data_IF_173583043178
#
_entry.id   IF_173583043178
#
_cell.length_a   1.000
_cell.length_b   1.000
_cell.length_c   1.000
_cell.angle_alpha   90.00
_cell.angle_beta   90.00
_cell.angle_gamma   90.00
#
_symmetry.space_group_name_H-M   'P 1'
#
loop_
_entity.id
_entity.type
_entity.pdbx_description
1 polymer ?
#
# COMPACT_ATOMS: atom_id res chain seq x y z
N UNK A 1 -11.04 0.06 -18.25
CA UNK A 1 -9.93 0.69 -17.79
C UNK A 1 -9.08 -0.36 -17.75
N UNK A 2 -7.60 -0.43 -17.60
CA UNK A 2 -6.63 -1.76 -17.16
C UNK A 2 -6.00 -0.62 -16.60
N UNK A 3 -5.99 -1.18 -15.19
CA UNK A 3 -4.54 -0.85 -14.00
C UNK A 3 -3.93 -1.76 -13.60
N UNK A 4 -2.10 -1.49 -13.31
CA UNK A 4 -1.36 -2.04 -13.05
C UNK A 4 -1.05 -1.32 -11.73
N UNK A 5 -0.75 -2.48 -11.07
CA UNK A 5 -0.26 -2.41 -9.60
C UNK A 5 0.93 -2.63 -9.41
N UNK A 6 2.08 -1.88 -9.05
CA UNK A 6 3.33 -1.85 -8.95
C UNK A 6 3.88 -2.31 -7.55
N UNK A 7 4.38 -3.23 -7.51
CA UNK A 7 5.09 -3.57 -5.80
C UNK A 7 6.58 -3.33 -6.33
N UNK A 8 7.29 -3.17 -5.41
CA UNK A 8 8.85 -2.99 -5.35
C UNK A 8 9.86 -4.29 -5.64
N UNK A 9 9.04 -5.81 -5.67
CA UNK A 9 10.42 -6.88 -6.17
C UNK A 9 10.94 -5.90 -7.29
N UNK A 10 12.04 -6.75 -7.91
CA UNK A 10 12.22 -7.11 -9.48
C UNK A 10 11.15 -7.35 -9.99
N UNK A 11 11.64 -6.73 -11.53
CA UNK A 11 10.62 -7.36 -12.47
C UNK A 11 11.21 -7.47 -13.89
N UNK A 12 11.13 -8.50 -14.45
CA UNK A 12 11.44 -9.13 -15.90
C UNK A 12 10.41 -8.68 -16.88
N UNK A 13 10.67 -7.68 -17.77
CA UNK A 13 9.68 -7.49 -19.19
C UNK A 13 8.48 -6.83 -18.41
N UNK A 14 8.63 -5.44 -18.08
CA UNK A 14 6.87 -4.84 -18.05
C UNK A 14 6.74 -3.80 -18.42
N UNK A 15 7.33 -3.64 -19.94
CA UNK A 15 7.07 -2.63 -21.03
C UNK A 15 5.70 -2.95 -21.37
N UNK A 16 4.96 -4.18 -21.86
CA UNK A 16 3.96 -4.49 -21.80
C UNK A 16 2.88 -3.96 -21.43
N UNK A 17 2.87 -4.48 -20.04
CA UNK A 17 2.14 -4.11 -19.01
C UNK A 17 2.07 -2.66 -18.75
N UNK A 18 3.38 -1.75 -19.02
CA UNK A 18 3.01 -0.61 -18.61
C UNK A 18 2.75 0.12 -20.04
N UNK A 19 2.89 -0.60 -21.23
CA UNK A 19 2.17 0.62 -22.64
C UNK A 19 0.60 0.35 -21.96
N UNK A 20 0.29 -1.03 -22.35
CA UNK A 20 -1.45 -1.09 -21.98
C UNK A 20 -1.82 -0.68 -21.16
N UNK A 21 -1.48 -0.26 -19.64
CA UNK A 21 -2.13 0.57 -18.71
C UNK A 21 -2.75 1.69 -18.82
N UNK A 22 -3.97 1.75 -18.59
CA UNK A 22 -4.45 3.48 -18.45
C UNK A 22 -4.42 4.09 -17.26
N UNK A 23 -3.96 3.57 -16.12
CA UNK A 23 -3.79 4.32 -15.00
C UNK A 23 -2.45 2.84 -14.04
N UNK A 24 -1.73 3.71 -13.52
CA UNK A 24 -0.27 2.63 -12.60
C UNK A 24 -0.87 2.96 -11.54
N UNK A 25 -0.70 2.51 -10.68
CA UNK A 25 -0.63 2.57 -9.26
C UNK A 25 1.16 1.94 -8.82
N UNK A 26 2.09 2.64 -8.04
CA UNK A 26 3.30 2.51 -7.41
C UNK A 26 2.57 2.37 -5.95
N UNK A 27 3.88 1.57 -5.41
CA UNK A 27 3.86 1.36 -3.97
C UNK A 27 5.31 1.71 -3.21
N UNK A 28 5.05 2.29 -2.18
CA UNK A 28 6.02 2.71 -0.76
C UNK A 28 7.32 3.37 -1.91
N UNK A 29 8.44 2.53 -2.22
CA UNK A 29 9.57 3.02 -2.75
C UNK A 29 9.85 3.51 -4.18
N UNK A 30 8.39 3.28 -5.07
CA UNK A 30 8.60 3.44 -6.77
C UNK A 30 9.88 2.81 -7.26
N UNK A 31 10.44 2.25 -6.95
CA UNK A 31 11.73 1.10 -7.48
C UNK A 31 11.61 1.46 -8.74
N UNK A 32 10.81 0.83 -9.58
CA UNK A 32 10.34 1.13 -10.89
C UNK A 32 10.08 2.22 -11.60
N UNK A 33 10.07 3.86 -10.87
CA UNK A 33 9.78 4.62 -11.39
C UNK A 33 10.05 5.81 -12.76
N UNK A 34 11.22 5.08 -12.79
CA UNK A 34 12.31 5.72 -13.97
C UNK A 34 11.46 4.73 -15.48
N UNK A 35 11.16 3.02 -14.93
CA UNK A 35 10.94 2.76 -16.30
C UNK A 35 9.27 3.31 -16.68
N UNK A 36 8.64 4.19 -15.85
CA UNK A 36 7.09 4.68 -16.14
C UNK A 36 6.97 5.80 -16.66
N UNK A 37 6.12 5.81 -17.94
CA UNK A 37 5.88 7.02 -18.35
C UNK A 37 5.09 8.37 -17.22
N UNK A 38 6.03 9.66 -17.31
CA UNK A 38 5.32 10.03 -15.96
C UNK A 38 4.15 10.46 -15.95
N UNK A 39 3.46 10.56 -16.62
CA UNK A 39 1.83 10.75 -17.04
C UNK A 39 1.12 9.76 -16.44
N UNK A 40 1.40 8.77 -16.12
CA UNK A 40 0.67 7.29 -16.39
C UNK A 40 0.50 6.61 -14.67
N UNK A 41 1.72 7.15 -14.06
CA UNK A 41 1.49 6.90 -12.75
C UNK A 41 0.46 8.06 -12.14
N UNK A 42 -0.89 7.94 -11.75
CA UNK A 42 -1.67 8.39 -10.85
C UNK A 42 -2.26 8.49 -9.68
N UNK A 43 -1.28 6.93 -8.74
CA UNK A 43 -1.10 6.98 -7.45
C UNK A 43 -0.09 6.32 -7.00
N UNK A 44 0.34 7.17 -5.88
CA UNK A 44 1.65 6.64 -5.08
C UNK A 44 0.56 6.11 -3.40
N UNK A 45 0.89 4.74 -3.50
CA UNK A 45 0.39 4.24 -2.08
C UNK A 45 1.65 3.97 -1.24
N UNK A 46 1.48 4.70 -0.06
CA UNK A 46 2.37 4.42 1.10
C UNK A 46 2.18 3.95 2.34
N UNK A 47 3.02 3.43 3.09
CA UNK A 47 3.25 3.16 4.25
C UNK A 47 3.10 4.32 4.95
N UNK A 48 1.84 4.60 5.98
CA UNK A 48 2.15 5.82 6.44
C UNK A 48 2.24 5.83 7.80
N UNK A 49 2.55 4.44 8.47
CA UNK A 49 2.51 4.58 9.91
C UNK A 49 4.07 4.81 10.32
N UNK A 50 4.78 4.99 11.13
CA UNK A 50 5.31 5.21 11.50
C UNK A 50 6.96 5.54 10.87
N UNK A 51 6.73 6.58 9.71
CA UNK A 51 7.79 7.05 8.98
C UNK A 51 7.39 8.51 9.16
N UNK A 52 8.14 9.00 9.69
CA UNK A 52 8.13 10.64 10.43
C UNK A 52 7.68 11.39 9.35
N UNK A 53 6.57 12.29 9.32
CA UNK A 53 6.19 13.35 8.08
C UNK A 53 7.34 13.95 7.29
N UNK A 54 8.60 14.14 7.43
CA UNK A 54 9.37 14.93 7.18
C UNK A 54 10.41 13.70 6.15
N UNK A 55 10.11 12.83 6.77
CA UNK A 55 10.64 11.59 5.68
C UNK A 55 9.63 11.13 4.46
N UNK A 56 8.71 10.90 5.11
CA UNK A 56 7.44 10.88 3.52
C UNK A 56 7.55 12.29 2.66
N UNK A 57 7.42 13.36 3.17
CA UNK A 57 7.62 14.39 2.15
C UNK A 57 9.02 14.79 1.74
N UNK A 58 9.60 14.06 2.26
CA UNK A 58 11.57 14.06 1.38
C UNK A 58 11.79 13.46 0.62
N UNK A 59 10.76 11.99 0.69
CA UNK A 59 10.57 10.65 -0.33
C UNK A 59 10.12 11.34 -1.27
N UNK A 60 8.58 11.57 -1.58
CA UNK A 60 7.48 11.98 -2.83
C UNK A 60 8.40 13.01 -3.37
N UNK A 61 9.04 14.41 -2.45
CA UNK A 61 9.67 15.20 -2.94
C UNK A 61 10.79 14.56 -4.07
N UNK A 62 11.53 13.32 -3.88
CA UNK A 62 12.70 13.30 -4.78
C UNK A 62 11.54 12.19 -5.83
N UNK A 63 10.94 11.71 -5.62
CA UNK A 63 10.20 10.86 -6.55
C UNK A 63 9.45 12.22 -7.60
N UNK A 64 8.73 13.55 -7.23
CA UNK A 64 8.59 14.59 -8.01
C UNK A 64 9.87 15.01 -8.78
N UNK A 65 11.09 15.41 -7.90
CA UNK A 65 12.78 15.65 -8.49
C UNK A 65 12.87 14.90 -9.52
N UNK A 66 13.39 15.28 -11.04
CA UNK A 66 13.88 15.13 -12.26
C UNK A 66 12.56 14.40 -12.57
N UNK A 67 11.33 15.31 -12.79
CA UNK A 67 10.39 15.30 -13.30
C UNK A 67 9.86 13.60 -13.56
N UNK A 68 9.67 12.92 -12.68
CA UNK A 68 9.53 11.43 -12.45
C UNK A 68 8.11 10.58 -12.28
N UNK A 69 7.53 11.63 -11.61
CA UNK A 69 5.66 11.70 -11.53
C UNK A 69 4.95 13.55 -12.15
N UNK A 70 4.71 12.77 -12.47
CA UNK A 70 3.46 14.37 -13.08
C UNK A 70 2.52 14.35 -12.00
N UNK A 71 0.99 14.64 -12.08
CA UNK A 71 -0.34 14.75 -11.39
C UNK A 71 -0.76 13.30 -10.90
N UNK A 72 -0.36 13.21 -9.73
CA UNK A 72 -0.76 12.02 -8.80
C UNK A 72 -1.29 12.18 -7.80
N UNK A 73 -2.28 11.22 -6.99
CA UNK A 73 -2.38 11.22 -5.73
C UNK A 73 -1.41 10.55 -4.55
N UNK A 74 -1.16 11.13 -3.48
CA UNK A 74 -0.60 10.28 -2.70
C UNK A 74 -1.42 9.14 -1.89
N UNK A 75 -2.03 8.15 -1.52
CA UNK A 75 -2.70 7.60 -0.46
C UNK A 75 -1.85 7.05 0.38
N UNK A 76 -2.54 7.10 1.75
CA UNK A 76 -2.04 6.42 2.81
C UNK A 76 -2.92 4.68 3.25
N UNK A 77 -1.93 4.04 2.74
CA UNK A 77 -2.38 2.86 3.18
C UNK A 77 -3.00 2.29 4.67
N UNK A 78 -3.05 3.04 5.46
CA UNK A 78 -3.58 2.70 7.40
C UNK A 78 -4.12 4.34 7.42
N UNK A 79 -5.13 3.30 8.14
CA UNK A 79 -6.14 4.78 8.51
C UNK A 79 -4.90 4.65 10.33
N UNK A 80 -5.44 5.80 10.62
CA UNK A 80 -4.63 6.01 11.98
C UNK A 80 -5.66 5.83 13.15
N UNK A 81 -6.60 6.14 13.11
CA UNK A 81 -7.45 5.70 13.85
C UNK A 81 -7.76 4.34 13.66
N UNK A 82 -7.98 3.27 13.05
CA UNK A 82 -7.88 2.00 13.06
C UNK A 82 -6.90 1.28 13.65
N UNK A 83 -5.53 1.81 13.07
CA UNK A 83 -4.32 1.06 13.86
C UNK A 83 -3.75 1.80 14.97
N UNK A 84 -5.05 2.62 15.78
CA UNK A 84 -5.16 2.91 17.90
C UNK A 84 -5.81 2.14 17.76
N UNK A 85 -7.43 1.94 17.58
CA UNK A 85 -8.30 1.39 17.89
C UNK A 85 -7.87 -0.41 17.76
N UNK A 86 -7.08 -0.76 17.10
CA UNK A 86 -6.41 -2.04 16.71
C UNK A 86 -5.24 -2.45 17.94
N UNK A 87 -4.26 -1.34 18.33
CA UNK A 87 -3.79 -1.28 19.54
C UNK A 87 -4.00 -1.67 20.61
N UNK A 88 -5.12 -0.67 21.06
CA UNK A 88 -5.94 -0.86 22.09
C UNK A 88 -6.29 -1.99 22.27
N UNK A 89 -7.26 -2.82 21.55
CA UNK A 89 -7.53 -4.28 21.43
C UNK A 89 -6.73 -5.16 21.66
N UNK A 90 -5.92 -4.99 21.02
CA UNK A 90 -4.42 -6.01 21.18
C UNK A 90 -3.96 -6.18 22.70
N UNK A 91 -3.83 -5.02 23.29
CA UNK A 91 -3.37 -4.33 24.33
C UNK A 91 -4.52 -5.07 25.71
N UNK A 92 -5.46 -5.10 25.30
CA UNK A 92 -6.69 -5.07 25.87
C UNK A 92 -6.69 -6.71 26.43
N UNK A 93 -6.37 -7.45 25.00
CA UNK A 93 -6.67 -8.83 25.27
C UNK A 93 -5.36 -9.73 25.89
N UNK A 94 -3.83 -8.65 26.05
CA UNK A 94 -2.80 -9.59 26.38
C UNK A 94 -2.24 -10.16 25.01
N UNK A 95 -2.96 -10.17 23.79
CA UNK A 95 -2.88 -11.31 23.01
C UNK A 95 -2.23 -10.61 21.69
N UNK A 96 -0.55 -11.33 21.19
CA UNK A 96 -0.22 -10.69 20.42
C UNK A 96 0.82 -9.25 20.70
N UNK A 97 0.17 -8.08 21.81
CA UNK A 97 0.35 -6.89 22.22
C UNK A 97 2.10 -6.76 22.06
N UNK A 98 2.60 -7.66 22.72
CA UNK A 98 4.36 -7.33 22.86
C UNK A 98 4.55 -7.93 21.10
N UNK A 99 4.28 -8.95 20.40
CA UNK A 99 4.33 -9.31 18.96
C UNK A 99 4.11 -8.16 18.02
N UNK A 100 2.82 -7.40 17.94
CA UNK A 100 2.39 -6.74 17.74
C UNK A 100 3.20 -5.35 17.84
N UNK A 101 3.64 -4.84 19.00
CA UNK A 101 4.07 -3.94 19.59
C UNK A 101 5.95 -3.78 19.32
N UNK A 102 6.14 -5.01 19.45
CA UNK A 102 7.73 -4.62 18.88
C UNK A 102 7.96 -4.63 17.14
N UNK A 103 6.74 -4.59 16.12
CA UNK A 103 6.22 -5.05 15.29
C UNK A 103 6.34 -3.84 14.57
N UNK A 104 5.11 -2.64 15.68
CA UNK A 104 4.71 -1.68 15.76
C UNK A 104 5.33 -0.45 16.26
N UNK A 105 6.78 -0.78 16.77
CA UNK A 105 7.38 0.09 17.47
C UNK A 105 8.11 1.19 16.59
N UNK A 106 8.54 0.32 15.33
CA UNK A 106 9.14 1.21 14.28
C UNK A 106 7.80 2.27 13.65
N UNK A 107 6.51 2.19 14.25
CA UNK A 107 5.61 2.84 13.36
C UNK A 107 4.75 3.93 14.56
N UNK A 108 5.36 4.84 15.32
CA UNK A 108 5.23 5.86 15.77
C UNK A 108 5.31 7.36 15.76
N UNK A 109 5.72 7.69 14.67
CA UNK A 109 6.09 8.92 14.35
C UNK A 109 4.51 9.08 13.97
N UNK A 110 3.88 10.57 14.47
CA UNK A 110 2.98 11.31 14.07
C UNK A 110 2.88 11.62 12.71
N UNK A 111 2.14 11.56 11.89
CA UNK A 111 2.05 12.13 10.54
C UNK A 111 1.64 13.45 10.46
N UNK A 112 1.84 14.67 10.26
CA UNK A 112 1.83 15.57 9.86
C UNK A 112 0.93 15.79 8.61
N UNK A 113 -0.11 15.43 8.57
CA UNK A 113 -1.17 15.30 7.53
C UNK A 113 -1.49 16.95 6.55
N UNK A 114 -1.41 17.96 7.49
CA UNK A 114 -1.16 19.42 7.14
C UNK A 114 -0.30 19.73 5.88
N UNK A 115 1.06 19.19 6.69
CA UNK A 115 2.10 19.58 5.70
C UNK A 115 2.30 18.75 4.94
N UNK A 116 1.84 17.56 5.12
CA UNK A 116 1.84 16.56 3.57
C UNK A 116 0.60 17.37 2.33
N UNK A 117 -0.46 17.63 2.80
CA UNK A 117 -1.49 17.99 1.83
C UNK A 117 -1.47 19.15 1.72
N UNK A 118 -0.68 20.06 2.20
CA UNK A 118 0.01 21.52 1.29
C UNK A 118 0.50 21.39 0.38
N UNK A 119 1.26 20.02 -0.15
CA UNK A 119 1.94 19.95 -1.07
C UNK A 119 1.65 18.66 -2.40
N UNK A 120 1.04 17.98 -1.59
CA UNK A 120 0.44 16.64 -2.39
C UNK A 120 -1.16 16.50 -2.31
N UNK A 121 -2.08 15.97 -3.43
CA UNK A 121 -3.20 15.25 -3.55
C UNK A 121 -2.89 14.38 -2.47
N UNK A 122 -3.76 14.27 -1.29
CA UNK A 122 -3.51 13.54 -0.16
C UNK A 122 -4.87 12.32 -0.48
N UNK A 123 -5.07 11.24 -0.09
CA UNK A 123 -6.13 10.42 -0.19
C UNK A 123 -6.23 9.68 1.23
N UNK A 124 -6.71 9.34 2.10
CA UNK A 124 -6.80 8.91 2.90
C UNK A 124 -7.43 7.09 2.88
N UNK A 125 -7.21 5.87 2.84
CA UNK A 125 -8.07 4.85 3.15
C UNK A 125 -8.74 5.14 4.61
N UNK A 126 -9.98 4.75 4.44
CA UNK A 126 -11.11 4.29 5.69
C UNK A 126 -11.20 3.54 6.09
N UNK A 127 -11.31 4.18 7.66
CA UNK A 127 -11.13 2.84 8.62
C UNK A 127 -12.33 1.94 7.97
N UNK A 128 -13.25 1.81 7.99
CA UNK A 128 -14.23 0.71 7.31
C UNK A 128 -13.73 -0.02 6.51
N UNK A 129 -12.88 0.67 5.11
CA UNK A 129 -12.21 -0.09 4.61
C UNK A 129 -11.03 -1.11 5.57
N UNK A 130 -10.44 -0.71 5.67
CA UNK A 130 -9.15 -0.93 6.83
C UNK A 130 -9.74 -2.22 7.97
N UNK A 131 -10.80 -2.20 8.55
CA UNK A 131 -11.63 -2.67 9.45
C UNK A 131 -12.42 -4.52 8.63
N UNK A 132 -12.94 -4.13 7.41
CA UNK A 132 -13.81 -4.78 6.77
C UNK A 132 -12.89 -5.57 6.01
N UNK A 133 -10.87 -5.58 5.54
CA UNK A 133 -10.00 -6.13 5.03
C UNK A 133 -9.56 -6.79 6.27
N UNK A 134 -9.14 -6.11 6.99
CA UNK A 134 -8.63 -6.86 8.42
C UNK A 134 -9.65 -8.74 8.67
N UNK A 135 -11.03 -7.87 9.03
CA UNK A 135 -11.96 -9.24 9.16
C UNK A 135 -12.20 -10.18 8.52
N UNK A 136 -12.41 -9.88 6.89
CA UNK A 136 -11.98 -10.93 5.45
C UNK A 136 -11.17 -11.52 5.75
N UNK A 137 -9.95 -11.28 5.57
CA UNK A 137 -8.21 -11.58 5.99
C UNK A 137 -8.07 -12.63 7.51
N UNK A 138 -8.81 -12.44 8.14
CA UNK A 138 -8.94 -12.98 9.57
C UNK A 138 -9.76 -14.10 9.36
N UNK A 139 -10.44 -14.22 8.20
CA UNK A 139 -11.73 -15.72 8.17
C UNK A 139 -10.74 -16.55 7.42
N UNK A 140 -10.09 -15.51 6.34
CA UNK A 140 -9.16 -16.66 5.76
C UNK A 140 -7.48 -17.00 6.51
N UNK A 141 -7.58 -16.81 7.76
CA UNK A 141 -6.60 -17.29 8.68
C UNK A 141 -5.79 -16.27 9.18
N UNK A 142 -5.74 -14.73 8.51
CA UNK A 142 -4.65 -13.78 9.06
C UNK A 142 -5.14 -14.00 11.18
N UNK A 143 -3.80 -14.09 11.81
CA UNK A 143 -3.82 -13.42 12.97
C UNK A 143 -4.14 -11.89 13.32
N UNK A 144 -4.51 -11.92 14.58
CA UNK A 144 -5.16 -10.35 14.68
C UNK A 144 -4.00 -9.73 14.76
N UNK A 145 -2.57 -9.73 15.37
CA UNK A 145 -1.10 -9.71 15.51
C UNK A 145 -0.50 -9.20 14.34
N UNK A 146 -1.47 -9.81 13.30
CA UNK A 146 -0.68 -9.49 11.89
C UNK A 146 -1.28 -8.35 11.39
N UNK A 147 -0.73 -7.61 10.25
CA UNK A 147 -1.20 -6.35 9.14
C UNK A 147 -1.33 -7.27 7.83
N UNK A 148 -2.10 -7.13 6.89
CA UNK A 148 -2.10 -7.13 5.28
C UNK A 148 -0.51 -5.98 4.69
N UNK A 149 -0.19 -6.41 4.59
CA UNK A 149 1.24 -5.30 3.62
C UNK A 149 0.16 -4.04 2.79
N UNK A 150 1.16 -3.24 2.34
CA UNK A 150 0.58 -1.85 1.13
C UNK A 150 0.61 -2.23 0.33
N UNK A 151 1.02 -3.35 -0.27
CA UNK A 151 0.78 -3.86 -1.66
C UNK A 151 -0.60 -4.28 -1.93
N UNK A 152 -1.03 -5.22 -0.93
CA UNK A 152 -2.27 -6.13 -0.59
C UNK A 152 -3.36 -4.96 -0.40
N UNK A 153 -3.09 -4.53 0.44
CA UNK A 153 -4.02 -2.90 0.60
C UNK A 153 -4.20 -1.91 -0.51
N UNK A 154 -2.95 -2.11 -1.35
CA UNK A 154 -3.45 -1.23 -2.48
C UNK A 154 -4.02 -1.77 -3.82
N UNK A 155 -3.62 -3.13 -3.47
CA UNK A 155 -4.86 -4.14 -4.37
C UNK A 155 -6.09 -3.80 -4.41
N UNK A 156 -6.63 -4.46 -2.50
CA UNK A 156 -7.69 -4.39 -2.54
C UNK A 156 -8.62 -2.97 -2.42
N UNK A 157 -7.84 -2.16 -2.37
CA UNK A 157 -8.08 -0.51 -2.98
C UNK A 157 -8.21 -0.07 -3.79
N UNK A 158 -7.43 -0.59 -5.25
CA UNK A 158 -7.86 -0.50 -6.68
C UNK A 158 -9.47 -1.03 -6.55
N UNK A 159 -9.24 -2.43 -6.37
CA UNK A 159 -10.77 -2.63 -6.88
C UNK A 159 -12.00 -2.19 -6.14
N UNK A 160 -12.04 -0.81 -5.31
CA UNK A 160 -13.52 -0.54 -5.00
C UNK A 160 -12.94 0.83 -6.11
N UNK A 161 -12.13 1.30 -6.44
CA UNK A 161 -12.05 2.20 -7.71
C UNK A 161 -12.41 1.40 -9.17
N UNK A 162 -12.82 0.29 -9.65
CA UNK A 162 -13.00 -0.18 -10.92
C UNK A 162 -14.15 -0.58 -11.29
N UNK A 163 -15.03 -0.46 -12.42
CA UNK A 163 -15.62 -0.72 -13.11
C UNK A 163 -15.86 -1.94 -13.30
N UNK A 164 -17.25 -2.23 -14.09
CA UNK A 164 -17.62 -3.29 -14.56
C UNK A 164 -16.94 -3.49 -15.97
N UNK A 165 -16.17 -4.74 -16.32
CA UNK A 165 -14.74 -4.57 -17.36
C UNK A 165 -13.68 -4.06 -17.35
N UNK A 166 -13.55 -3.63 -16.34
CA UNK A 166 -11.68 -3.29 -15.29
C UNK A 166 -11.17 -3.95 -15.42
N UNK A 167 -9.40 -4.20 -15.64
CA UNK A 167 -9.07 -5.40 -14.95
C UNK A 167 -7.71 -4.90 -14.11
N UNK A 168 -7.22 -5.42 -13.40
CA UNK A 168 -6.15 -5.21 -12.43
C UNK A 168 -4.95 -6.48 -12.80
N UNK A 169 -3.96 -5.75 -12.87
CA UNK A 169 -2.87 -6.28 -13.34
C UNK A 169 -1.43 -6.46 -12.26
N UNK A 170 -0.99 -7.22 -11.02
CA UNK A 170 -0.37 -6.51 -9.92
C UNK A 170 1.33 -7.45 -10.72
N UNK A 171 2.00 -6.60 -10.60
CA UNK A 171 3.13 -6.59 -10.67
C UNK A 171 4.42 -6.50 -9.60
N UNK A 172 5.51 -7.06 -9.81
CA UNK A 172 6.20 -6.98 -8.65
C UNK A 172 5.89 -7.50 -7.13
N UNK A 173 5.14 -8.53 -6.86
CA UNK A 173 4.84 -8.85 -5.73
C UNK A 173 5.24 -10.24 -5.64
N UNK A 174 6.23 -10.12 -4.26
CA UNK A 174 6.64 -12.02 -4.07
C UNK A 174 5.89 -12.15 -2.92
N UNK A 175 5.19 -11.52 -2.08
CA UNK A 175 4.56 -12.19 -1.07
C UNK A 175 5.55 -12.40 0.25
N UNK A 176 7.22 -12.25 -0.02
CA UNK A 176 7.71 -12.16 1.30
C UNK A 176 8.67 -11.09 1.82
N UNK A 177 9.31 -10.81 3.04
CA UNK A 177 10.03 -9.52 3.47
C UNK A 177 9.50 -9.96 5.38
N UNK A 178 8.90 -8.84 5.41
CA UNK A 178 8.32 -9.18 7.35
C UNK A 178 7.08 -9.96 7.40
N UNK A 179 7.90 -10.24 8.32
CA UNK A 179 7.45 -11.70 9.29
C UNK A 179 5.45 -11.06 9.80
N UNK A 180 5.38 -9.69 10.56
CA UNK A 180 3.99 -9.53 10.41
C UNK A 180 3.13 -9.60 9.25
N UNK A 181 3.35 -9.23 8.12
CA UNK A 181 2.25 -9.96 7.47
C UNK A 181 1.83 -11.25 6.84
N UNK A 182 0.75 -11.27 6.48
CA UNK A 182 0.07 -12.67 6.44
C UNK A 182 0.75 -13.01 5.02
N UNK A 183 1.79 -13.23 4.70
CA UNK A 183 2.17 -13.92 3.33
C UNK A 183 1.45 -14.45 2.55
N UNK A 184 1.43 -15.69 3.04
CA UNK A 184 0.60 -17.13 2.37
C UNK A 184 -0.96 -16.62 1.90
N UNK A 185 -1.65 -16.11 2.61
CA UNK A 185 -3.28 -15.33 2.62
C UNK A 185 -3.12 -14.53 1.24
N UNK A 186 -1.73 -13.52 1.65
CA UNK A 186 -1.49 -12.21 0.73
C UNK A 186 -1.68 -13.19 -0.97
N UNK A 187 -0.83 -14.16 -1.17
CA UNK A 187 -0.59 -14.92 -1.95
C UNK A 187 -1.55 -15.45 -2.93
N UNK A 188 -2.60 -15.90 -1.75
CA UNK A 188 -3.59 -16.62 -2.58
C UNK A 188 -4.78 -16.01 -2.83
N UNK A 189 -5.17 -14.74 -2.33
CA UNK A 189 -5.68 -13.65 -3.24
C UNK A 189 -5.05 -12.69 -4.48
N UNK A 190 -3.55 -12.46 -3.84
CA UNK A 190 -2.63 -11.88 -5.44
C UNK A 190 -2.68 -12.66 -6.16
N UNK A 191 -2.24 -13.91 -6.82
CA UNK A 191 -1.21 -14.75 -7.61
C UNK A 191 -2.27 -15.09 -9.00
N UNK A 192 -3.86 -15.37 -8.46
CA UNK A 192 -4.47 -15.28 -9.54
C UNK A 192 -4.77 -13.92 -10.25
N UNK A 193 -4.04 -12.95 -10.47
CA UNK A 193 -4.06 -11.81 -11.03
C UNK A 193 -2.65 -11.55 -11.78
N UNK A 194 -1.29 -12.22 -11.24
CA UNK A 194 0.04 -12.18 -11.41
C UNK A 194 -0.49 -13.21 -12.91
N UNK A 195 0.59 -12.36 -14.07
CA UNK A 195 1.16 -12.82 -15.38
C UNK A 195 2.47 -13.73 -14.31
N UNK A 196 2.72 -15.43 -14.68
CA UNK A 196 3.43 -15.96 -14.61
C UNK A 196 4.54 -16.02 -15.27
#
# INVERSE_FOLDING_TARGET
>A
MRYLLVGNAPINGMEASIRDADVIIQTNKCLHVDLIPREKTKYVVITNTGTPSKKVVRHVRKLTARKKLGDFSLVFARNEAYSEEKIRRLKAAAKGFFSFFRSYRSFRCPLDKKAIAAEFKLIEIDADFSAELDKRLMALGMKEDQLPSTGLIAFEWIKTLMRSGDHLEPIGFTHQGWDGHPWSIEAQLVRPYTQE
#
